data_IF_871304671347
#
_entry.id   IF_871304671347
#
_cell.length_a   1.000
_cell.length_b   1.000
_cell.length_c   1.000
_cell.angle_alpha   90.00
_cell.angle_beta   90.00
_cell.angle_gamma   90.00
#
_symmetry.space_group_name_H-M   'P 1'
#
loop_
_entity.id
_entity.type
_entity.pdbx_description
1 polymer ?
#
# COMPACT_ATOMS: atom_id res chain seq x y z
N UNK A 1 -5.83 10.75 -2.69
CA UNK A 1 -5.92 10.30 -1.19
C UNK A 1 -5.72 11.25 -0.01
N UNK A 2 -4.58 11.78 -0.09
CA UNK A 2 -3.98 12.51 1.03
C UNK A 2 -4.61 13.84 1.35
N UNK A 3 -5.03 14.32 0.41
CA UNK A 3 -6.01 15.76 0.59
C UNK A 3 -7.50 15.51 1.29
N UNK A 4 -7.55 14.12 1.26
CA UNK A 4 -9.39 13.73 1.87
C UNK A 4 -8.71 13.43 3.58
N UNK A 5 -7.26 13.39 3.87
CA UNK A 5 -6.82 13.16 4.99
C UNK A 5 -6.58 14.51 5.74
N UNK A 6 -5.95 15.47 5.04
CA UNK A 6 -5.83 16.82 5.17
C UNK A 6 -4.52 17.29 5.13
N UNK A 7 -3.70 15.97 4.28
CA UNK A 7 -2.31 16.21 4.14
C UNK A 7 -1.88 17.10 2.56
N UNK A 8 -1.12 17.97 2.77
CA UNK A 8 -0.40 18.11 1.80
C UNK A 8 0.70 16.73 0.73
N UNK A 9 0.94 16.90 -0.42
CA UNK A 9 1.63 16.14 -0.82
C UNK A 9 2.93 17.14 -2.14
N UNK A 10 4.08 16.67 -1.56
CA UNK A 10 5.06 17.74 -2.22
C UNK A 10 5.89 16.80 -2.77
N UNK A 11 6.46 17.15 -3.78
CA UNK A 11 7.59 16.31 -4.84
C UNK A 11 9.09 17.39 -4.39
N UNK A 12 10.11 16.38 -3.72
CA UNK A 12 11.30 17.05 -3.91
C UNK A 12 12.64 16.47 -4.84
N UNK A 13 13.48 17.11 -4.54
CA UNK A 13 14.88 16.54 -4.79
C UNK A 13 15.14 15.88 -3.35
N UNK A 14 15.64 14.73 -3.13
CA UNK A 14 16.02 13.77 -1.98
C UNK A 14 17.43 12.91 -2.49
N UNK A 15 18.01 12.65 -1.48
CA UNK A 15 18.92 12.03 -1.57
C UNK A 15 19.44 10.19 -2.90
N UNK A 16 19.65 9.61 -3.29
CA UNK A 16 19.62 8.87 -3.87
C UNK A 16 19.41 7.43 -2.78
N UNK A 17 18.23 7.07 -2.80
CA UNK A 17 18.01 5.86 -1.63
C UNK A 17 16.70 6.39 -1.00
N UNK A 18 16.54 7.67 -1.32
CA UNK A 18 15.21 8.29 -0.36
C UNK A 18 14.45 8.18 -1.07
N UNK A 19 12.88 7.29 -0.98
CA UNK A 19 11.71 7.78 -1.81
C UNK A 19 11.14 8.59 -1.43
N UNK A 20 10.79 8.54 -0.44
CA UNK A 20 10.06 9.75 0.56
C UNK A 20 10.23 9.69 1.93
N UNK A 21 8.86 10.64 2.44
CA UNK A 21 8.58 10.50 4.12
C UNK A 21 7.40 11.42 4.22
N UNK A 22 6.83 11.02 5.86
CA UNK A 22 6.06 11.64 5.81
C UNK A 22 6.34 12.87 7.42
N UNK A 23 6.04 13.93 7.22
CA UNK A 23 6.70 15.32 8.05
C UNK A 23 5.30 15.28 9.00
N UNK A 24 5.32 14.98 10.02
CA UNK A 24 4.20 14.97 11.48
C UNK A 24 3.79 15.95 11.75
N UNK A 25 4.49 17.36 12.17
CA UNK A 25 4.79 18.10 12.67
C UNK A 25 4.16 19.41 11.02
N UNK A 26 4.44 19.15 10.14
CA UNK A 26 3.85 20.07 9.06
C UNK A 26 2.52 19.60 8.07
N UNK A 27 2.47 18.27 8.71
CA UNK A 27 0.78 17.69 8.35
C UNK A 27 1.24 17.09 6.19
N UNK A 28 2.48 17.24 5.82
CA UNK A 28 2.89 16.77 4.53
C UNK A 28 3.66 15.72 4.46
N UNK A 29 3.23 15.00 3.21
CA UNK A 29 4.04 14.02 2.73
C UNK A 29 5.10 14.26 1.17
N UNK A 30 6.42 14.23 1.44
CA UNK A 30 7.45 14.57 0.74
C UNK A 30 7.68 13.23 -0.15
N UNK A 31 7.74 13.11 -1.44
CA UNK A 31 8.23 12.12 -2.48
C UNK A 31 9.71 12.32 -3.41
N UNK A 32 10.38 11.61 -3.64
CA UNK A 32 11.38 12.12 -4.49
C UNK A 32 10.85 12.26 -5.93
N UNK A 33 11.77 13.47 -6.94
CA UNK A 33 11.15 13.85 -8.11
C UNK A 33 11.71 12.58 -8.74
N UNK A 34 12.20 11.77 -8.63
CA UNK A 34 13.15 10.76 -9.72
C UNK A 34 11.92 9.96 -9.69
N UNK A 35 11.05 9.33 -8.62
CA UNK A 35 10.36 8.14 -8.33
C UNK A 35 9.53 7.99 -9.83
N UNK A 36 9.61 7.12 -9.98
CA UNK A 36 8.38 6.54 -11.03
C UNK A 36 7.09 6.71 -10.67
N UNK A 37 5.80 6.39 -11.33
CA UNK A 37 4.35 6.85 -11.08
C UNK A 37 4.05 5.56 -10.54
N UNK A 38 4.72 4.85 -10.25
CA UNK A 38 4.20 3.20 -9.40
C UNK A 38 4.93 3.55 -7.96
N UNK A 39 6.14 4.00 -8.04
CA UNK A 39 6.77 3.89 -6.90
C UNK A 39 6.55 5.15 -6.28
N UNK A 40 5.86 6.40 -6.88
CA UNK A 40 4.96 7.58 -6.05
C UNK A 40 3.79 7.08 -5.31
N UNK A 41 3.14 6.36 -6.59
CA UNK A 41 2.22 5.45 -5.50
C UNK A 41 2.21 4.96 -4.18
N UNK A 42 3.03 4.25 -4.52
CA UNK A 42 3.40 3.18 -3.09
C UNK A 42 3.84 4.17 -2.25
N UNK A 43 4.78 4.87 -2.45
CA UNK A 43 5.66 5.96 -1.43
C UNK A 43 4.24 6.90 -0.64
N UNK A 44 3.68 7.56 -1.38
CA UNK A 44 1.97 8.35 -1.22
C UNK A 44 1.37 7.20 -0.12
N UNK A 45 1.18 5.89 -0.67
CA UNK A 45 0.55 4.81 0.34
C UNK A 45 0.55 4.76 1.65
N UNK A 46 2.37 4.12 1.58
CA UNK A 46 2.73 3.85 2.89
C UNK A 46 3.05 5.23 3.47
N UNK A 47 3.48 6.78 3.59
CA UNK A 47 3.22 7.61 4.38
C UNK A 47 1.45 7.57 4.82
N UNK A 48 1.01 8.06 3.98
CA UNK A 48 -0.76 7.89 3.98
C UNK A 48 -0.83 6.46 5.59
N UNK A 49 -0.25 5.22 5.70
CA UNK A 49 0.14 4.73 6.70
C UNK A 49 0.51 5.26 7.90
N UNK A 50 2.05 5.86 7.82
CA UNK A 50 2.08 7.09 9.24
C UNK A 50 1.70 7.80 9.44
N UNK A 51 0.94 8.33 8.70
CA UNK A 51 -0.08 9.75 9.17
C UNK A 51 -1.72 8.66 9.89
N UNK A 52 -1.77 7.38 9.23
CA UNK A 52 -3.25 6.86 9.52
C UNK A 52 -3.22 6.47 11.18
N UNK A 53 -1.80 5.52 11.58
CA UNK A 53 -1.69 5.10 13.00
C UNK A 53 -0.73 6.17 13.87
N UNK A 54 -0.67 7.28 13.24
CA UNK A 54 -0.37 8.51 14.14
C UNK A 54 1.56 8.01 14.49
N UNK A 55 1.99 7.29 13.38
CA UNK A 55 3.58 6.68 13.75
C UNK A 55 4.43 8.73 14.33
N UNK A 56 5.20 8.10 14.80
CA UNK A 56 6.18 9.45 14.76
C UNK A 56 7.70 9.04 14.07
N UNK A 57 8.39 9.75 13.98
CA UNK A 57 9.38 10.00 13.14
C UNK A 57 10.21 8.98 13.76
N UNK A 58 10.71 8.05 12.98
CA UNK A 58 12.26 7.09 12.69
C UNK A 58 11.47 5.94 12.59
N UNK A 59 12.22 4.81 11.81
CA UNK A 59 12.47 3.31 11.27
C UNK A 59 12.02 2.35 12.28
N UNK A 60 10.54 2.52 12.85
CA UNK A 60 10.55 1.30 13.63
C UNK A 60 9.67 0.01 13.01
N UNK A 61 10.65 -0.97 13.15
CA UNK A 61 10.23 -2.25 12.37
C UNK A 61 8.39 -2.39 12.32
N UNK A 62 7.85 -2.37 13.85
CA UNK A 62 6.45 -2.20 13.84
C UNK A 62 5.53 -1.69 12.84
N UNK A 63 6.32 -0.32 13.08
CA UNK A 63 5.01 1.01 12.16
C UNK A 63 5.06 0.42 10.50
N UNK A 64 6.58 0.35 10.55
CA UNK A 64 7.08 0.23 8.71
C UNK A 64 6.03 -0.57 7.90
N UNK A 65 6.09 -1.85 8.67
CA UNK A 65 4.95 -2.97 8.59
C UNK A 65 3.53 -2.70 8.52
N UNK A 66 3.26 -1.49 9.57
CA UNK A 66 1.33 -1.35 9.42
C UNK A 66 1.64 -0.22 8.65
N UNK A 67 2.93 0.85 8.39
CA UNK A 67 1.98 1.38 6.92
C UNK A 67 2.19 0.59 5.57
N UNK A 68 3.49 -0.09 5.87
CA UNK A 68 3.46 -0.89 4.48
C UNK A 68 1.67 -2.07 4.24
N UNK A 69 1.27 -2.49 5.46
CA UNK A 69 -0.16 -3.29 5.47
C UNK A 69 -1.07 -2.58 4.95
N UNK A 70 -1.14 -1.00 5.19
CA UNK A 70 -1.85 0.20 5.16
C UNK A 70 -1.70 0.71 3.58
N UNK A 71 -0.69 0.38 2.93
CA UNK A 71 -0.32 0.92 1.68
C UNK A 71 -1.08 -0.59 0.73
N UNK A 72 -0.37 -1.24 1.05
CA UNK A 72 -1.60 -2.39 0.50
C UNK A 72 -2.86 -3.09 -0.07
N UNK A 73 -3.24 -2.43 1.55
CA UNK A 73 -4.57 -2.52 1.71
C UNK A 73 -5.27 -1.46 1.04
N UNK A 74 -4.63 -0.28 0.60
CA UNK A 74 -5.14 1.25 0.04
C UNK A 74 -4.82 0.64 -1.72
N UNK A 75 -3.66 0.18 -1.97
CA UNK A 75 -3.41 0.15 -3.49
C UNK A 75 -4.08 -1.02 -4.58
N UNK A 76 -4.43 -2.19 -3.99
CA UNK A 76 -4.47 -3.60 -4.01
C UNK A 76 -6.11 -3.97 -4.08
N UNK A 77 -6.76 -3.87 -5.24
CA UNK A 77 -8.17 -3.89 -5.54
C UNK A 77 -8.34 -6.17 -5.22
N UNK A 78 -8.73 -6.30 -4.45
CA UNK A 78 -8.64 -7.79 -3.82
C UNK A 78 -9.42 -8.96 -5.24
N UNK A 79 -10.17 -8.47 -6.08
CA UNK A 79 -11.08 -9.00 -6.76
C UNK A 79 -10.18 -9.37 -7.83
N UNK A 80 -9.56 -7.86 -8.31
CA UNK A 80 -8.37 -7.61 -9.82
C UNK A 80 -7.45 -8.63 -9.01
N UNK A 81 -6.58 -8.53 -7.93
CA UNK A 81 -5.54 -9.05 -7.47
C UNK A 81 -6.28 -10.97 -7.99
N UNK A 82 -6.97 -11.45 -7.46
CA UNK A 82 -7.70 -12.84 -7.64
C UNK A 82 -7.64 -13.23 -8.96
N UNK A 83 -8.41 -12.55 -9.93
CA UNK A 83 -8.65 -12.84 -11.24
C UNK A 83 -6.87 -12.43 -12.16
N UNK A 84 -5.97 -12.04 -11.76
CA UNK A 84 -4.67 -11.62 -12.12
C UNK A 84 -3.55 -13.05 -11.72
N UNK A 85 -4.20 -13.70 -10.48
CA UNK A 85 -3.21 -14.03 -9.86
C UNK A 85 -3.55 -15.60 -10.23
N UNK A 86 -4.71 -15.78 -10.73
CA UNK A 86 -4.62 -17.04 -11.20
C UNK A 86 -4.27 -17.29 -13.37
N UNK A 87 -4.14 -15.58 -13.98
CA UNK A 87 -3.16 -15.81 -14.77
C UNK A 87 -1.60 -16.43 -14.89
N UNK A 88 -1.18 -15.13 -13.71
CA UNK A 88 -0.02 -15.45 -13.62
C UNK A 88 0.58 -15.03 -11.73
N UNK A 89 1.06 -15.93 -11.23
CA UNK A 89 1.32 -15.79 -9.79
C UNK A 89 2.48 -14.80 -9.77
N UNK A 90 3.40 -14.15 -10.40
CA UNK A 90 4.69 -13.59 -10.33
C UNK A 90 4.20 -12.00 -9.97
N UNK A 91 4.82 -12.05 -8.70
CA UNK A 91 4.58 -10.61 -7.89
C UNK A 91 4.86 -9.08 -9.35
N UNK A 92 5.75 -9.60 -9.77
CA UNK A 92 6.32 -8.32 -10.88
C UNK A 92 5.32 -7.98 -12.12
N UNK A 93 5.05 -9.41 -12.48
CA UNK A 93 3.71 -9.06 -14.00
C UNK A 93 2.32 -8.67 -13.08
N UNK A 94 1.94 -9.04 -11.85
CA UNK A 94 0.71 -8.79 -11.02
C UNK A 94 0.71 -7.10 -10.90
N UNK A 95 1.93 -6.78 -10.65
CA UNK A 95 2.31 -5.42 -10.25
C UNK A 95 2.19 -4.23 -11.65
N UNK A 96 2.97 -4.92 -12.45
CA UNK A 96 2.69 -4.21 -13.76
C UNK A 96 1.64 -3.57 -13.86
N UNK A 97 0.40 -4.85 -14.22
CA UNK A 97 -1.06 -4.87 -14.17
C UNK A 97 -1.67 -4.15 -13.34
N UNK A 98 -1.10 -4.06 -12.13
CA UNK A 98 -1.85 -2.74 -10.83
C UNK A 98 -1.49 -1.59 -11.13
N UNK A 99 -0.36 -1.26 -11.81
CA UNK A 99 0.24 -0.04 -11.66
C UNK A 99 0.83 0.62 -10.11
N UNK A 100 1.66 -1.12 -9.66
CA UNK A 100 2.00 -0.48 -8.16
C UNK A 100 3.63 -1.35 -8.32
N UNK A 101 4.25 -0.83 -7.59
CA UNK A 101 5.82 -1.65 -7.55
C UNK A 101 5.24 -3.52 -6.83
N UNK A 102 6.51 -4.08 -7.14
CA UNK A 102 6.64 -5.78 -7.00
C UNK A 102 6.38 -5.82 -4.99
N UNK A 103 7.02 -4.72 -4.56
CA UNK A 103 6.79 -4.82 -3.02
C UNK A 103 5.26 -4.58 -2.37
N UNK A 104 4.48 -3.99 -2.79
CA UNK A 104 2.98 -3.94 -2.73
C UNK A 104 2.54 -4.77 -2.41
N UNK A 105 2.62 -5.54 -3.73
CA UNK A 105 2.16 -7.05 -4.07
C UNK A 105 2.87 -7.93 -3.01
N UNK A 106 3.42 -8.27 -2.40
CA UNK A 106 4.13 -8.91 -1.53
C UNK A 106 3.67 -8.47 -0.32
N UNK A 107 3.66 -7.35 0.23
CA UNK A 107 2.93 -6.84 0.96
C UNK A 107 1.68 -7.28 1.63
N UNK A 108 0.73 -7.47 0.47
CA UNK A 108 -0.79 -7.41 0.30
C UNK A 108 -0.52 -9.08 0.33
N UNK A 109 0.09 -10.10 -0.17
CA UNK A 109 -0.11 -10.98 0.25
C UNK A 109 0.67 -11.58 1.62
N UNK A 110 1.61 -10.94 2.11
CA UNK A 110 1.92 -11.32 3.60
C UNK A 110 1.01 -10.74 4.62
N UNK A 111 0.70 -9.55 4.64
CA UNK A 111 -0.32 -9.03 5.29
C UNK A 111 -1.75 -8.74 5.46
N UNK A 112 -2.51 -8.53 4.25
CA UNK A 112 -3.75 -8.57 3.61
C UNK A 112 -4.55 -9.87 3.45
N UNK A 113 -3.81 -10.88 3.13
CA UNK A 113 -4.35 -11.58 2.57
C UNK A 113 -4.36 -13.20 3.97
N UNK A 114 -5.51 -13.00 4.23
CA UNK A 114 -6.09 -14.70 5.44
C UNK A 114 -6.19 -15.88 4.78
N UNK A 115 -5.51 -16.60 4.90
CA UNK A 115 -6.05 -18.16 4.14
C UNK A 115 -6.57 -19.36 5.25
N UNK A 116 -8.26 -19.31 5.28
CA UNK A 116 -8.42 -20.02 5.78
C UNK A 116 -9.14 -21.16 5.50
N UNK A 117 -8.05 -22.34 5.03
CA UNK A 117 -8.48 -23.95 4.65
C UNK A 117 -7.84 -23.23 2.38
N UNK A 118 -9.14 -23.61 1.42
CA UNK A 118 -8.96 -23.35 0.57
C UNK A 118 -9.76 -22.24 0.39
N UNK A 119 -10.28 -21.09 1.34
CA UNK A 119 -10.68 -20.04 0.77
C UNK A 119 -9.44 -18.75 1.26
N UNK A 120 -9.11 -17.59 0.43
CA UNK A 120 -8.59 -16.16 0.63
C UNK A 120 -9.55 -15.35 1.20
N UNK A 121 -9.38 -15.06 2.23
CA UNK A 121 -9.97 -13.67 2.84
C UNK A 121 -9.17 -12.49 2.94
N UNK A 122 -9.89 -11.55 2.32
CA UNK A 122 -9.20 -10.40 2.72
C UNK A 122 -9.15 -9.02 3.56
N UNK A 123 -8.21 -8.92 4.13
CA UNK A 123 -8.99 -8.20 5.38
C UNK A 123 -9.29 -6.80 4.74
N UNK A 124 -10.46 -6.33 6.00
CA UNK A 124 -11.33 -5.64 5.27
C UNK A 124 -10.88 -3.67 5.25
N UNK A 125 -10.95 -3.22 4.33
CA UNK A 125 -10.37 -1.73 4.00
C UNK A 125 -11.25 -1.04 5.39
N UNK A 126 -10.39 -0.29 5.81
CA UNK A 126 -10.73 0.60 6.85
C UNK A 126 -11.45 1.93 6.61
N UNK A 127 -12.77 2.13 7.14
CA UNK A 127 -13.63 3.22 6.43
C UNK A 127 -15.44 2.58 6.55
N UNK A 128 -16.29 2.60 7.64
CA UNK A 128 -17.34 2.39 7.69
C UNK A 128 -18.30 2.17 6.78
N UNK A 129 -18.35 0.89 6.77
CA UNK A 129 -19.98 0.33 5.60
C UNK A 129 -19.35 -0.58 4.66
N UNK A 130 -18.85 -1.91 5.00
CA UNK A 130 -19.33 -3.18 3.51
C UNK A 130 -17.78 -3.45 3.25
N UNK A 131 -17.57 -4.66 2.59
CA UNK A 131 -17.78 -5.41 2.36
C UNK A 131 -17.04 -7.07 2.50
N UNK A 132 -17.93 -8.15 2.81
CA UNK A 132 -17.17 -9.66 2.51
C UNK A 132 -17.15 -9.71 1.20
N UNK A 133 -15.98 -9.83 0.23
CA UNK A 133 -16.17 -10.56 -1.11
C UNK A 133 -15.55 -12.17 -0.29
N UNK A 134 -16.35 -12.94 -1.13
CA UNK A 134 -16.33 -14.04 -1.45
C UNK A 134 -16.04 -14.99 -2.44
N UNK A 135 -14.73 -15.13 -3.05
CA UNK A 135 -14.02 -15.71 -3.93
C UNK A 135 -14.16 -17.50 -4.07
N UNK A 136 -15.10 -17.95 -4.67
CA UNK A 136 -15.23 -19.52 -4.63
C UNK A 136 -14.36 -20.34 -5.53
N UNK A 137 -13.17 -20.77 -5.76
CA UNK A 137 -11.99 -21.09 -6.07
C UNK A 137 -13.28 -22.37 -6.65
N UNK A 138 -12.59 -22.68 -8.21
CA UNK A 138 -13.93 -24.40 -8.77
C UNK A 138 -12.49 -25.66 -8.40
#
# INVERSE_FOLDING_TARGET
MAARAGLEVHAIDMPEGDLGYYAADEQRIYFNLICTPDERRAVIAHELGHHHYGHACGDHPPNERQADAYAATLLVAPDLYAELEQINSHAEWIAEEMGVTPEVILDYRTYCLQRLGRVTYTRARMGVGQWLHRGLLA
#
